data_IF_393292896251
#
_entry.id   IF_393292896251
#
_cell.length_a   1.000
_cell.length_b   1.000
_cell.length_c   1.000
_cell.angle_alpha   90.00
_cell.angle_beta   90.00
_cell.angle_gamma   90.00
#
_symmetry.space_group_name_H-M   'P 1'
#
loop_
_entity.id
_entity.type
_entity.pdbx_description
1 polymer ?
#
# COMPACT_ATOMS: atom_id res chain seq x y z
N UNK A 1 -30.40 -8.45 -66.12
CA UNK A 1 -29.19 -8.99 -65.77
C UNK A 1 -29.05 -8.29 -64.67
N UNK A 2 -29.31 -9.62 -63.27
CA UNK A 2 -29.35 -9.28 -61.84
C UNK A 2 -27.97 -9.49 -61.01
N UNK A 3 -26.98 -8.30 -60.65
CA UNK A 3 -26.35 -8.15 -59.97
C UNK A 3 -26.23 -8.25 -58.41
N UNK A 4 -26.00 -9.61 -58.03
CA UNK A 4 -25.98 -9.89 -56.95
C UNK A 4 -24.76 -9.34 -55.83
N UNK A 5 -25.21 -8.40 -54.89
CA UNK A 5 -23.86 -7.97 -53.87
C UNK A 5 -23.93 -8.81 -52.91
N UNK A 6 -22.72 -9.39 -52.84
CA UNK A 6 -22.53 -10.37 -51.63
C UNK A 6 -21.59 -9.26 -50.59
N UNK A 7 -22.25 -8.68 -49.88
CA UNK A 7 -21.86 -8.53 -48.35
C UNK A 7 -21.46 -9.03 -47.53
N UNK A 8 -20.00 -8.97 -47.82
CA UNK A 8 -19.81 -9.79 -46.81
C UNK A 8 -18.82 -9.25 -45.31
N UNK A 9 -19.94 -9.19 -44.51
CA UNK A 9 -19.51 -9.04 -43.46
C UNK A 9 -18.40 -10.03 -42.16
N UNK A 10 -17.42 -8.69 -42.00
CA UNK A 10 -15.86 -9.53 -41.38
C UNK A 10 -16.59 -9.21 -39.60
N UNK A 11 -17.11 -10.10 -39.23
CA UNK A 11 -17.34 -9.92 -37.70
C UNK A 11 -15.83 -10.24 -37.22
N UNK A 12 -15.48 -9.05 -36.87
CA UNK A 12 -14.52 -9.22 -35.55
C UNK A 12 -14.63 -9.65 -34.54
N UNK A 13 -14.14 -10.69 -34.32
CA UNK A 13 -14.14 -11.41 -32.78
C UNK A 13 -13.21 -10.81 -31.57
N UNK A 14 -13.00 -9.38 -31.28
CA UNK A 14 -12.68 -9.40 -30.37
C UNK A 14 -12.60 -10.64 -28.85
N UNK A 15 -11.39 -11.19 -29.53
CA UNK A 15 -10.88 -12.40 -28.76
C UNK A 15 -10.08 -11.12 -27.42
N UNK A 16 -10.89 -11.15 -26.45
CA UNK A 16 -10.09 -10.32 -24.87
C UNK A 16 -9.57 -11.68 -24.30
N UNK A 17 -8.16 -11.77 -24.32
CA UNK A 17 -7.04 -12.71 -23.83
C UNK A 17 -7.23 -12.38 -22.32
N UNK A 18 -8.63 -12.98 -21.81
CA UNK A 18 -7.95 -12.13 -20.55
C UNK A 18 -6.95 -13.38 -19.92
N UNK A 19 -6.05 -12.40 -19.11
CA UNK A 19 -4.69 -13.35 -18.59
C UNK A 19 -5.71 -14.49 -17.67
N UNK A 20 -4.67 -15.57 -17.80
CA UNK A 20 -5.03 -16.67 -16.37
C UNK A 20 -4.84 -16.04 -15.28
N UNK A 21 -6.03 -15.93 -14.26
CA UNK A 21 -5.71 -15.97 -12.52
C UNK A 21 -4.50 -16.47 -12.47
N UNK A 22 -3.77 -15.67 -11.86
CA UNK A 22 -3.31 -16.54 -11.06
C UNK A 22 -2.99 -16.54 -9.11
N UNK A 23 -3.56 -17.48 -8.34
CA UNK A 23 -3.30 -16.99 -6.91
C UNK A 23 -1.90 -17.63 -6.37
N UNK A 24 -1.41 -16.86 -5.60
CA UNK A 24 -0.51 -16.99 -4.45
C UNK A 24 -0.47 -17.19 -3.09
N UNK A 25 -0.25 -18.17 -2.47
CA UNK A 25 -0.19 -18.37 -0.63
C UNK A 25 0.90 -17.92 -0.31
N UNK A 26 1.14 -17.29 0.72
CA UNK A 26 2.43 -17.18 1.77
C UNK A 26 2.00 -16.90 3.07
N UNK A 27 2.31 -17.90 3.98
CA UNK A 27 1.84 -18.16 5.75
C UNK A 27 3.40 -17.71 6.10
N UNK A 28 3.16 -17.06 7.58
CA UNK A 28 4.14 -16.99 8.85
C UNK A 28 4.51 -18.02 8.88
N UNK A 29 5.64 -18.26 9.41
CA UNK A 29 6.65 -19.46 10.41
C UNK A 29 5.68 -20.59 10.98
N UNK A 30 4.97 -19.47 11.96
CA UNK A 30 3.72 -20.72 12.72
C UNK A 30 2.70 -20.40 12.09
N UNK A 31 2.55 -20.03 10.85
CA UNK A 31 1.30 -20.95 9.94
C UNK A 31 -0.12 -20.12 10.51
N UNK A 32 0.20 -19.55 11.37
CA UNK A 32 -1.49 -18.35 12.05
C UNK A 32 -1.39 -17.15 10.99
N UNK A 33 -1.03 -16.79 10.17
CA UNK A 33 -1.41 -15.82 9.37
C UNK A 33 -1.13 -16.03 8.09
N UNK A 34 -2.18 -16.08 7.29
CA UNK A 34 -2.10 -15.97 5.93
C UNK A 34 -2.07 -15.11 4.91
N UNK A 35 -1.13 -14.69 4.12
CA UNK A 35 -1.45 -13.62 2.92
C UNK A 35 -1.42 -14.27 1.51
N UNK A 36 -3.15 -14.29 1.00
CA UNK A 36 -3.79 -14.42 0.16
C UNK A 36 -3.48 -13.41 -1.29
N UNK A 37 -2.20 -13.49 -2.82
CA UNK A 37 -2.12 -12.64 -4.03
C UNK A 37 -2.93 -13.03 -4.85
N UNK A 38 -3.64 -12.32 -5.18
CA UNK A 38 -4.82 -12.29 -6.67
C UNK A 38 -4.21 -11.45 -7.74
N UNK A 39 -3.20 -12.57 -8.91
CA UNK A 39 -2.97 -11.78 -9.92
C UNK A 39 -3.94 -11.80 -11.08
N UNK A 40 -4.87 -10.61 -11.79
CA UNK A 40 -5.66 -11.02 -12.59
C UNK A 40 -5.64 -9.68 -13.22
N UNK A 41 -6.89 -8.74 -13.68
CA UNK A 41 -6.77 -7.29 -14.11
C UNK A 41 -5.54 -6.45 -13.38
N UNK A 42 -5.91 -6.95 -12.00
CA UNK A 42 -5.04 -6.09 -10.90
C UNK A 42 -4.39 -6.74 -9.93
N UNK A 43 -3.26 -6.69 -9.57
CA UNK A 43 -2.71 -7.14 -8.14
C UNK A 43 -3.65 -6.34 -7.08
N UNK A 44 -4.09 -7.63 -6.07
CA UNK A 44 -4.56 -7.59 -4.58
C UNK A 44 -3.92 -8.63 -3.88
N UNK A 45 -4.34 -8.16 -2.19
CA UNK A 45 -3.78 -9.08 -1.29
C UNK A 45 -4.55 -9.16 -0.35
N UNK A 46 -4.97 -10.12 -0.20
CA UNK A 46 -5.70 -10.31 1.35
C UNK A 46 -4.92 -10.95 2.72
N UNK A 47 -5.23 -10.82 3.72
CA UNK A 47 -5.02 -11.39 5.10
C UNK A 47 -5.41 -11.76 6.36
N UNK A 48 -5.53 -13.20 6.29
CA UNK A 48 -6.32 -13.78 7.72
C UNK A 48 -5.31 -14.02 8.33
N UNK A 49 -5.49 -14.29 9.31
CA UNK A 49 -5.15 -14.45 11.51
C UNK A 49 -5.91 -15.82 11.92
N UNK A 50 -5.45 -17.34 11.60
CA UNK A 50 -6.43 -18.29 11.68
C UNK A 50 -7.69 -18.09 10.96
N UNK A 51 -8.77 -18.37 11.52
CA UNK A 51 -10.21 -18.62 10.94
C UNK A 51 -10.72 -16.83 10.57
N UNK A 52 -9.91 -15.36 11.18
CA UNK A 52 -10.48 -13.88 11.05
C UNK A 52 -10.10 -13.24 9.82
N UNK A 53 -10.64 -13.20 8.91
CA UNK A 53 -10.40 -12.02 7.77
C UNK A 53 -9.87 -10.43 8.44
N UNK A 54 -8.60 -10.30 8.60
CA UNK A 54 -8.13 -9.19 8.60
C UNK A 54 -8.02 -7.64 7.90
N UNK A 55 -7.79 -8.12 6.12
CA UNK A 55 -8.14 -7.87 5.53
C UNK A 55 -8.35 -8.21 4.26
N UNK A 56 -9.57 -7.74 3.87
CA UNK A 56 -10.23 -8.48 2.87
C UNK A 56 -9.62 -8.04 1.28
N UNK A 57 -9.49 -8.35 -0.10
CA UNK A 57 -8.90 -8.23 -1.78
C UNK A 57 -8.67 -7.00 -1.37
N UNK A 58 -7.43 -6.39 -1.25
CA UNK A 58 -7.02 -4.87 -1.30
C UNK A 58 -5.86 -4.59 -2.48
N UNK A 59 -6.66 -3.61 -3.50
CA UNK A 59 -5.69 -3.32 -4.69
C UNK A 59 -4.06 -2.85 -4.35
N UNK A 60 -3.53 -2.87 -5.04
CA UNK A 60 -2.18 -1.90 -5.25
C UNK A 60 -1.18 -1.42 -6.57
N UNK A 61 -1.27 -0.36 -6.36
CA UNK A 61 -0.60 -0.44 -7.74
C UNK A 61 0.66 1.09 -8.13
N UNK A 62 1.57 1.31 -8.65
CA UNK A 62 2.20 2.47 -8.75
C UNK A 62 2.21 2.76 -10.07
N UNK A 63 1.60 4.79 -10.39
CA UNK A 63 1.63 4.93 -11.34
C UNK A 63 3.03 5.54 -11.57
N UNK A 64 3.48 5.19 -12.90
CA UNK A 64 5.21 6.38 -13.90
C UNK A 64 4.77 7.23 -14.41
N UNK A 65 5.40 8.03 -14.96
CA UNK A 65 5.79 8.78 -15.63
C UNK A 65 4.81 7.98 -16.82
N UNK A 66 4.67 8.43 -18.55
CA UNK A 66 4.54 8.11 -19.44
C UNK A 66 2.89 6.68 -19.48
N UNK A 67 2.56 7.33 -18.21
CA UNK A 67 1.35 6.18 -18.04
C UNK A 67 1.23 4.90 -17.64
N UNK A 68 2.44 4.90 -17.69
CA UNK A 68 2.71 3.02 -17.49
C UNK A 68 2.21 2.99 -15.60
N UNK A 69 1.34 2.08 -15.67
CA UNK A 69 1.14 1.95 -14.41
C UNK A 69 1.42 -0.11 -14.18
N UNK A 70 2.44 0.06 -12.82
CA UNK A 70 2.83 -1.38 -12.60
C UNK A 70 1.59 -2.00 -11.43
N UNK A 71 1.34 -3.06 -11.84
CA UNK A 71 0.25 -3.79 -11.46
C UNK A 71 -1.12 -3.81 -12.23
N UNK A 72 -1.08 -3.03 -13.10
CA UNK A 72 -2.51 -3.05 -14.22
C UNK A 72 -2.35 -4.39 -15.27
N UNK A 73 -2.99 -4.54 -15.41
CA UNK A 73 -2.82 -5.87 -16.48
C UNK A 73 -1.49 -6.93 -16.12
N UNK A 74 -1.23 -7.35 -14.94
CA UNK A 74 0.34 -7.56 -14.50
C UNK A 74 0.31 -9.24 -15.11
N UNK A 75 1.90 -9.24 -15.84
CA UNK A 75 2.08 -10.84 -16.29
C UNK A 75 2.75 -11.33 -15.34
N UNK A 76 3.03 -12.58 -14.66
CA UNK A 76 3.64 -12.92 -13.84
C UNK A 76 5.00 -14.18 -14.31
N UNK A 77 6.15 -13.25 -14.34
CA UNK A 77 7.11 -14.33 -15.35
C UNK A 77 7.21 -15.24 -14.66
N UNK A 78 7.73 -15.20 -13.16
CA UNK A 78 8.50 -16.58 -12.14
C UNK A 78 8.09 -15.39 -10.97
N UNK A 79 8.04 -16.91 -10.16
CA UNK A 79 8.29 -16.48 -8.33
C UNK A 79 9.06 -17.53 -7.43
N UNK A 80 9.36 -16.77 -6.42
CA UNK A 80 10.54 -17.13 -5.78
C UNK A 80 10.20 -17.26 -4.22
N UNK A 81 9.81 -17.93 -3.74
CA UNK A 81 9.94 -17.78 -1.95
C UNK A 81 11.04 -18.50 -1.27
N UNK A 82 11.47 -17.91 -0.48
CA UNK A 82 12.59 -18.04 0.58
C UNK A 82 12.23 -17.96 2.31
N UNK A 83 12.64 -18.83 3.00
CA UNK A 83 12.17 -18.81 4.43
C UNK A 83 13.54 -18.24 5.06
N UNK A 84 13.42 -17.48 6.02
CA UNK A 84 14.41 -16.26 6.42
C UNK A 84 14.31 -16.51 7.59
N UNK A 85 15.53 -16.93 9.01
CA UNK A 85 15.52 -17.06 10.06
C UNK A 85 16.59 -16.37 10.28
N UNK A 86 17.18 -15.07 10.35
CA UNK A 86 18.21 -14.54 10.78
C UNK A 86 17.93 -13.67 12.48
N UNK A 87 18.88 -12.91 12.66
CA UNK A 87 19.01 -12.26 13.69
C UNK A 87 20.47 -10.92 13.30
N UNK A 88 19.80 -9.92 13.50
CA UNK A 88 20.80 -8.76 13.88
C UNK A 88 20.95 -7.98 14.69
N UNK A 89 22.01 -7.15 15.07
CA UNK A 89 22.10 -6.08 16.37
C UNK A 89 21.77 -5.13 16.19
N UNK A 90 20.86 -4.10 17.26
CA UNK A 90 20.53 -2.82 17.43
C UNK A 90 21.08 -1.66 18.10
N UNK A 91 21.47 -1.67 17.97
CA UNK A 91 22.49 -0.73 18.85
C UNK A 91 21.31 0.55 19.39
N UNK A 92 20.00 0.69 18.86
CA UNK A 92 19.20 1.78 19.52
C UNK A 92 17.99 1.57 20.03
N UNK A 93 17.66 -0.16 20.00
CA UNK A 93 16.65 -0.56 20.12
C UNK A 93 16.63 -1.28 21.44
N UNK A 94 15.63 -1.52 22.34
CA UNK A 94 15.84 -2.24 23.59
C UNK A 94 16.00 -3.36 23.74
N UNK A 95 16.12 -4.47 22.68
CA UNK A 95 16.56 -5.35 22.54
C UNK A 95 18.25 -5.11 21.69
N UNK A 96 19.38 -5.91 22.54
CA UNK A 96 20.38 -6.08 21.76
C UNK A 96 20.40 -6.67 20.16
N UNK A 97 20.00 -7.81 20.52
CA UNK A 97 19.59 -8.75 19.19
C UNK A 97 18.01 -8.81 18.71
N UNK A 98 17.59 -8.77 18.15
CA UNK A 98 16.76 -8.76 17.30
C UNK A 98 16.37 -10.08 15.98
N UNK A 99 15.48 -10.94 16.43
CA UNK A 99 15.32 -11.59 15.60
C UNK A 99 14.16 -11.55 14.51
N UNK A 100 14.58 -11.92 13.17
CA UNK A 100 13.87 -11.44 11.81
C UNK A 100 13.93 -13.03 10.96
N UNK A 101 12.53 -13.37 11.20
CA UNK A 101 12.08 -14.51 11.23
C UNK A 101 10.85 -14.19 10.17
N UNK A 102 10.75 -15.01 8.71
CA UNK A 102 9.58 -14.73 8.23
C UNK A 102 9.67 -15.61 7.08
N UNK A 103 8.92 -15.59 6.25
CA UNK A 103 8.38 -16.39 4.64
C UNK A 103 7.96 -15.27 4.10
N UNK A 104 9.02 -15.46 2.40
CA UNK A 104 9.15 -14.52 1.48
C UNK A 104 8.87 -14.88 0.47
N UNK A 105 7.84 -14.11 -0.35
CA UNK A 105 7.73 -14.51 -1.93
C UNK A 105 7.71 -13.29 -2.26
N UNK A 106 8.59 -13.35 -3.66
CA UNK A 106 9.19 -12.29 -5.08
C UNK A 106 8.31 -12.66 -5.86
N UNK A 107 7.36 -11.81 -6.48
CA UNK A 107 6.77 -11.94 -7.73
C UNK A 107 7.14 -10.60 -8.50
N UNK A 108 8.37 -11.84 -9.66
CA UNK A 108 8.62 -10.46 -10.65
C UNK A 108 7.67 -10.99 -12.03
N UNK A 109 7.31 -9.49 -12.08
CA UNK A 109 6.55 -9.13 -13.31
C UNK A 109 7.45 -9.02 -14.53
N UNK A 110 6.60 -8.93 -15.78
CA UNK A 110 6.70 -8.32 -17.40
C UNK A 110 7.12 -6.93 -16.76
N UNK A 111 7.66 -5.94 -17.70
CA UNK A 111 8.11 -4.15 -17.07
C UNK A 111 8.80 -4.40 -16.26
N UNK A 112 9.92 -5.32 -15.78
CA UNK A 112 11.13 -5.03 -14.92
C UNK A 112 10.36 -4.38 -13.63
N UNK A 113 9.83 -5.01 -13.22
CA UNK A 113 9.35 -4.19 -11.78
C UNK A 113 8.89 -6.32 -10.90
N UNK A 114 8.79 -5.97 -9.43
CA UNK A 114 8.32 -7.12 -8.30
C UNK A 114 7.53 -6.65 -7.55
N UNK A 115 7.05 -7.33 -6.63
CA UNK A 115 6.32 -7.37 -5.38
C UNK A 115 6.98 -8.20 -4.71
N UNK A 116 7.63 -7.82 -3.45
CA UNK A 116 8.19 -8.78 -2.56
C UNK A 116 6.95 -9.01 -1.36
N UNK A 117 6.55 -10.00 -1.04
CA UNK A 117 5.83 -10.09 0.44
C UNK A 117 6.31 -10.78 1.37
N UNK A 118 6.42 -10.01 2.51
CA UNK A 118 6.65 -10.75 3.43
C UNK A 118 5.68 -11.03 5.20
N UNK A 119 5.92 -12.85 5.40
CA UNK A 119 4.77 -12.75 6.40
C UNK A 119 5.78 -13.50 7.95
N UNK A 120 5.67 -12.29 8.46
CA UNK A 120 6.05 -13.21 10.07
C UNK A 120 5.60 -13.04 10.99
N UNK A 121 5.51 -13.85 12.26
CA UNK A 121 4.50 -14.02 13.50
C UNK A 121 3.49 -12.98 14.00
N UNK A 122 4.33 -12.08 13.33
CA UNK A 122 2.92 -11.32 13.86
C UNK A 122 2.68 -9.98 13.31
N UNK A 123 2.58 -9.99 11.60
CA UNK A 123 2.30 -9.48 10.59
C UNK A 123 2.87 -9.93 9.20
N UNK A 124 2.44 -8.67 8.21
CA UNK A 124 2.54 -9.18 6.84
C UNK A 124 2.93 -7.99 6.42
N UNK A 125 4.31 -7.79 5.40
CA UNK A 125 4.20 -6.53 4.13
C UNK A 125 4.59 -7.02 3.16
N UNK A 126 4.40 -5.46 2.23
CA UNK A 126 4.77 -5.66 0.88
C UNK A 126 5.46 -4.43 0.83
N UNK A 127 6.50 -4.46 -0.61
CA UNK A 127 6.90 -3.80 -1.29
C UNK A 127 7.36 -3.45 -2.76
N UNK A 128 6.73 -2.64 -3.57
CA UNK A 128 7.11 -2.52 -4.49
C UNK A 128 8.97 -2.51 -4.83
N UNK A 129 9.27 -3.40 -6.13
CA UNK A 129 10.72 -3.31 -6.27
C UNK A 129 10.92 -2.90 -7.95
N UNK A 130 11.71 -2.12 -8.36
CA UNK A 130 11.55 -1.53 -9.88
C UNK A 130 12.95 -2.04 -10.36
N UNK A 131 13.73 -2.56 -11.55
CA UNK A 131 14.59 -2.60 -12.25
C UNK A 131 14.67 -2.15 -13.44
N UNK A 132 14.31 -0.79 -13.72
CA UNK A 132 14.54 0.09 -15.01
C UNK A 132 15.94 0.01 -14.95
N UNK A 133 16.24 0.45 -16.62
CA UNK A 133 17.59 0.99 -16.78
C UNK A 133 17.66 2.38 -16.68
N UNK A 134 16.78 2.91 -16.66
CA UNK A 134 16.49 4.60 -17.00
C UNK A 134 15.76 5.01 -15.38
N UNK A 135 16.06 6.23 -14.92
CA UNK A 135 15.35 7.05 -13.86
C UNK A 135 13.99 6.99 -14.40
N UNK A 136 13.01 6.67 -13.01
CA UNK A 136 11.73 7.28 -13.51
C UNK A 136 10.90 8.06 -12.33
N UNK A 137 9.83 8.93 -12.53
CA UNK A 137 8.74 9.23 -12.20
C UNK A 137 7.89 8.76 -11.47
N UNK A 138 7.80 8.65 -9.98
CA UNK A 138 6.70 8.26 -9.15
C UNK A 138 5.14 8.66 -9.69
N UNK A 139 4.55 8.90 -10.01
CA UNK A 139 3.50 10.28 -10.02
C UNK A 139 2.55 9.92 -9.19
N UNK A 140 2.05 8.55 -8.57
CA UNK A 140 1.13 7.93 -7.93
C UNK A 140 1.07 6.56 -6.94
N UNK A 141 0.77 6.57 -6.12
CA UNK A 141 0.97 4.68 -5.71
C UNK A 141 -0.43 4.38 -5.24
N UNK A 142 -1.13 3.97 -5.65
CA UNK A 142 -2.39 2.96 -4.91
C UNK A 142 -2.05 2.15 -3.92
N UNK A 143 -2.93 2.25 -2.77
CA UNK A 143 -2.83 1.66 -1.47
C UNK A 143 -4.22 1.24 -1.23
N UNK A 144 -4.84 0.28 -1.47
CA UNK A 144 -6.38 0.21 -1.12
C UNK A 144 -6.38 -0.46 0.38
N UNK A 145 -7.20 -0.14 1.21
CA UNK A 145 -7.06 -1.30 2.32
C UNK A 145 -8.66 -1.58 2.78
N UNK A 146 -9.33 -2.18 2.20
CA UNK A 146 -10.73 -3.28 2.23
C UNK A 146 -10.81 -4.32 3.52
N UNK A 147 -11.70 -4.08 4.16
CA UNK A 147 -12.62 -4.69 5.23
C UNK A 147 -14.04 -5.14 5.31
N UNK A 148 -14.21 -6.62 5.67
CA UNK A 148 -15.33 -7.26 5.93
C UNK A 148 -16.41 -6.46 6.59
N UNK A 149 -16.12 -5.67 7.24
CA UNK A 149 -16.90 -5.02 8.61
C UNK A 149 -16.93 -4.10 8.75
N UNK A 150 -17.75 -2.93 9.07
CA UNK A 150 -17.72 -1.75 9.81
C UNK A 150 -16.60 -1.76 11.50
N UNK A 151 -15.63 -2.10 11.02
CA UNK A 151 -14.89 -2.31 12.60
C UNK A 151 -14.54 -0.51 12.95
N UNK A 152 -14.56 -0.48 14.54
CA UNK A 152 -13.41 0.45 15.20
C UNK A 152 -12.29 1.09 14.68
N UNK A 153 -11.77 1.68 14.81
CA UNK A 153 -10.72 2.48 14.49
C UNK A 153 -10.13 3.46 15.89
N UNK A 154 -8.67 3.24 16.12
CA UNK A 154 -7.95 4.69 16.46
C UNK A 154 -6.87 5.48 15.82
N UNK A 155 -7.67 5.95 15.00
CA UNK A 155 -6.84 7.19 13.80
C UNK A 155 -6.56 8.40 14.00
N UNK A 156 -5.50 8.56 13.83
CA UNK A 156 -5.10 10.07 13.89
C UNK A 156 -5.42 10.86 12.69
N UNK A 157 -6.39 11.70 13.08
CA UNK A 157 -6.48 12.67 11.80
C UNK A 157 -5.87 13.81 11.56
N UNK A 158 -5.81 14.10 10.47
CA UNK A 158 -4.72 15.74 10.07
C UNK A 158 -5.97 16.71 10.60
N UNK A 159 -5.16 17.89 11.60
CA UNK A 159 -5.60 19.19 12.35
C UNK A 159 -5.13 19.93 12.26
N UNK A 160 -4.00 20.55 11.69
CA UNK A 160 -3.49 22.10 11.23
C UNK A 160 -4.31 22.54 10.39
N UNK A 161 -5.00 23.36 11.60
CA UNK A 161 -5.40 24.93 10.78
C UNK A 161 -4.50 25.80 10.63
N UNK A 162 -3.71 26.08 10.70
CA UNK A 162 -2.41 26.62 9.94
C UNK A 162 -2.16 26.73 8.92
N UNK A 163 -2.03 25.62 8.00
CA UNK A 163 -2.06 25.67 6.45
C UNK A 163 -3.32 24.72 6.08
N UNK A 164 -4.28 25.48 6.39
CA UNK A 164 -5.87 24.74 5.10
C UNK A 164 -5.46 23.91 3.79
N UNK A 165 -4.55 24.90 3.29
CA UNK A 165 -4.35 24.74 1.77
C UNK A 165 -3.40 23.53 1.24
N UNK A 166 -2.77 23.60 2.36
CA UNK A 166 -1.81 22.07 2.28
C UNK A 166 -1.87 21.17 3.50
N UNK A 167 -2.85 20.30 3.39
CA UNK A 167 -2.86 19.14 4.79
C UNK A 167 -1.54 18.44 5.29
N UNK A 168 -1.08 18.36 3.96
CA UNK A 168 0.16 17.41 4.39
C UNK A 168 1.08 18.06 5.25
N UNK A 169 1.60 19.42 5.54
CA UNK A 169 2.20 20.39 6.31
C UNK A 169 1.26 20.46 7.93
N UNK A 170 1.83 19.47 8.50
CA UNK A 170 0.87 19.02 10.09
C UNK A 170 2.27 19.00 10.83
N UNK A 171 1.31 18.83 12.35
CA UNK A 171 2.66 18.88 13.44
C UNK A 171 2.64 17.41 13.78
N UNK A 172 1.13 16.75 13.27
CA UNK A 172 1.21 15.38 13.93
C UNK A 172 0.89 15.03 15.31
N UNK A 173 0.32 16.09 15.97
CA UNK A 173 0.15 16.31 17.38
C UNK A 173 -1.44 15.87 17.18
N UNK A 174 -2.55 15.25 16.53
CA UNK A 174 -3.49 14.96 17.14
C UNK A 174 -3.83 13.88 17.75
N UNK A 175 -4.49 14.09 18.38
CA UNK A 175 -5.19 12.79 19.54
C UNK A 175 -5.60 12.06 18.61
N UNK A 176 -5.90 10.54 18.78
CA UNK A 176 -6.42 9.29 18.21
C UNK A 176 -7.98 9.54 18.47
N UNK A 177 -8.50 9.38 17.18
CA UNK A 177 -9.93 9.04 17.68
C UNK A 177 -10.74 7.93 17.49
N UNK A 178 -11.59 7.57 18.25
CA UNK A 178 -12.15 5.80 18.24
C UNK A 178 -13.71 6.23 17.16
N UNK A 179 -13.06 5.97 16.35
CA UNK A 179 -14.95 5.83 15.21
C UNK A 179 -14.58 4.29 14.30
N UNK A 180 -15.99 4.83 13.91
CA UNK A 180 -16.16 3.08 12.76
C UNK A 180 -15.29 3.28 11.49
N UNK A 181 -15.33 2.96 10.40
CA UNK A 181 -14.39 3.11 9.29
C UNK A 181 -15.60 3.98 8.65
N UNK A 182 -16.53 3.78 8.62
CA UNK A 182 -17.81 4.16 7.70
C UNK A 182 -18.19 5.90 8.19
N UNK A 183 -17.59 6.23 9.83
CA UNK A 183 -18.00 7.68 9.85
C UNK A 183 -16.64 8.54 9.47
N UNK A 184 -15.64 8.03 8.86
CA UNK A 184 -14.79 8.86 8.06
C UNK A 184 -14.94 9.18 6.78
N UNK A 185 -14.54 10.24 6.62
CA UNK A 185 -15.23 11.13 5.31
C UNK A 185 -14.44 11.11 4.37
N UNK A 186 -14.22 11.45 3.14
CA UNK A 186 -13.32 11.13 2.15
C UNK A 186 -12.53 12.31 1.81
N UNK A 187 -13.23 13.49 2.69
CA UNK A 187 -12.38 14.90 2.69
C UNK A 187 -11.40 14.84 3.92
N UNK A 188 -11.54 14.01 5.11
CA UNK A 188 -10.76 13.91 5.86
C UNK A 188 -9.39 13.02 5.73
N UNK A 189 -8.29 13.47 6.19
CA UNK A 189 -7.05 13.08 6.22
C UNK A 189 -6.93 12.39 7.39
N UNK A 190 -5.87 11.15 7.23
CA UNK A 190 -5.50 10.02 8.57
C UNK A 190 -4.10 10.17 8.35
N UNK A 191 -2.81 9.47 9.26
CA UNK A 191 -1.50 9.31 9.22
C UNK A 191 -1.57 8.16 9.84
N UNK A 192 -0.50 7.70 9.60
CA UNK A 192 0.33 6.53 10.02
C UNK A 192 0.95 6.34 11.19
N UNK A 193 0.88 5.48 12.48
CA UNK A 193 0.26 4.57 12.29
C UNK A 193 -1.40 4.67 12.85
N UNK A 194 -2.14 3.79 12.37
CA UNK A 194 -3.80 3.21 13.22
C UNK A 194 -3.95 2.15 13.27
N UNK A 195 -4.54 1.81 13.84
CA UNK A 195 -5.46 0.55 14.25
C UNK A 195 -6.52 0.41 14.34
N UNK A 196 -6.86 -1.18 13.88
CA UNK A 196 -8.08 -1.39 13.73
C UNK A 196 -8.55 -2.53 14.70
N UNK A 197 -9.50 -2.66 15.36
CA UNK A 197 -10.07 -3.34 16.50
C UNK A 197 -10.98 -4.11 15.78
N UNK A 198 -10.74 -5.48 15.61
CA UNK A 198 -11.57 -6.28 15.68
C UNK A 198 -12.20 -7.42 16.50
N UNK A 199 -13.06 -8.15 16.27
CA UNK A 199 -13.84 -8.52 17.19
C UNK A 199 -12.86 -10.02 17.55
N UNK A 200 -13.40 -10.57 18.92
CA UNK A 200 -12.53 -11.52 19.64
C UNK A 200 -10.84 -11.11 20.02
N UNK A 201 -10.64 -9.76 20.59
CA UNK A 201 -9.48 -8.78 21.58
C UNK A 201 -8.69 -8.89 20.19
N UNK A 202 -8.66 -9.03 18.69
CA UNK A 202 -7.70 -9.05 17.52
C UNK A 202 -7.44 -7.49 17.29
N UNK A 203 -6.50 -6.98 17.43
CA UNK A 203 -6.42 -5.65 16.79
C UNK A 203 -4.96 -5.72 15.83
N UNK A 204 -5.21 -4.80 14.46
CA UNK A 204 -4.05 -4.53 13.51
C UNK A 204 -3.90 -2.91 13.35
N UNK A 205 -2.60 -3.09 13.65
CA UNK A 205 -1.62 -1.56 13.69
C UNK A 205 -1.16 -1.72 11.87
N UNK A 206 -1.76 -0.55 10.96
CA UNK A 206 -1.04 -0.25 9.88
C UNK A 206 -0.11 0.44 9.72
N UNK A 207 1.08 0.50 9.56
CA UNK A 207 2.13 1.47 9.28
C UNK A 207 3.25 1.41 8.04
N UNK A 208 3.87 1.96 7.97
CA UNK A 208 4.97 1.78 7.10
C UNK A 208 6.43 1.46 7.32
N UNK A 209 7.66 1.03 6.68
CA UNK A 209 8.38 0.87 7.24
C UNK A 209 9.59 1.29 5.94
N UNK A 210 10.93 1.30 5.86
CA UNK A 210 11.67 1.90 5.05
C UNK A 210 11.68 3.00 4.14
N UNK A 211 11.08 4.14 4.76
CA UNK A 211 10.65 5.42 4.25
C UNK A 211 11.89 5.86 4.37
N UNK A 212 12.31 6.31 2.80
CA UNK A 212 13.62 6.92 2.43
C UNK A 212 13.13 7.76 1.47
N UNK A 213 13.07 8.59 1.38
CA UNK A 213 13.71 9.71 0.07
C UNK A 213 12.16 9.47 -0.77
N UNK A 214 11.09 9.39 -0.15
CA UNK A 214 9.59 9.11 -0.52
C UNK A 214 8.54 9.67 0.65
N UNK A 215 7.55 10.01 -0.09
CA UNK A 215 6.32 10.63 0.75
C UNK A 215 5.65 9.93 1.71
N UNK A 216 5.32 9.88 2.96
CA UNK A 216 4.65 9.08 3.79
C UNK A 216 3.48 9.00 3.25
N UNK A 217 2.55 7.84 3.87
CA UNK A 217 1.13 7.19 3.54
C UNK A 217 0.03 8.07 4.52
N UNK A 218 -0.98 8.83 3.75
CA UNK A 218 -2.31 9.16 4.39
C UNK A 218 -3.24 8.39 4.17
N UNK A 219 -4.39 7.86 4.33
CA UNK A 219 -5.52 7.60 3.82
C UNK A 219 -6.71 8.97 4.12
N UNK A 220 -7.53 7.97 3.29
CA UNK A 220 -9.31 8.46 3.66
C UNK A 220 -9.75 7.39 3.27
N UNK A 221 -11.42 7.43 3.01
CA UNK A 221 -12.23 6.92 3.23
C UNK A 221 -12.09 7.00 1.92
N UNK A 222 -12.42 4.83 1.30
CA UNK A 222 -13.42 5.04 0.07
C UNK A 222 -14.41 5.35 -0.33
N UNK A 223 -15.18 5.28 -1.19
CA UNK A 223 -15.66 5.59 -2.13
C UNK A 223 -17.31 4.78 -1.59
N UNK A 224 -17.09 3.54 -1.50
CA UNK A 224 -18.08 2.59 -0.95
C UNK A 224 -17.75 2.92 0.64
N UNK A 225 -16.85 3.51 1.34
CA UNK A 225 -17.05 3.88 2.80
C UNK A 225 -16.72 2.16 3.76
N UNK A 226 -16.15 0.97 2.95
CA UNK A 226 -15.89 -0.09 3.29
C UNK A 226 -14.12 -0.24 3.75
N UNK A 227 -13.50 0.91 3.83
CA UNK A 227 -12.21 0.52 4.09
C UNK A 227 -11.66 2.25 3.58
N UNK A 228 -10.20 2.06 3.34
CA UNK A 228 -9.28 3.39 3.14
C UNK A 228 -8.28 3.51 1.92
N UNK A 229 -8.54 4.58 1.38
CA UNK A 229 -7.23 4.45 0.53
C UNK A 229 -6.01 5.63 0.65
N UNK A 230 -5.24 4.91 -0.62
CA UNK A 230 -4.06 6.03 -0.28
C UNK A 230 -3.87 7.30 -0.47
N UNK A 231 -3.50 8.43 -0.25
CA UNK A 231 -3.41 9.81 -0.20
C UNK A 231 -1.85 10.04 0.01
N UNK A 232 -1.00 10.69 -1.01
CA UNK A 232 0.41 10.81 -0.61
C UNK A 232 0.32 12.48 -1.28
N UNK A 233 1.45 13.39 -0.13
CA UNK A 233 2.20 14.35 -0.41
C UNK A 233 3.05 14.10 -1.63
N UNK A 234 2.44 15.67 -2.94
CA UNK A 234 3.57 15.75 -3.79
C UNK A 234 4.53 16.40 -3.92
N UNK A 235 5.71 15.94 -4.42
CA UNK A 235 6.56 16.66 -3.84
C UNK A 235 7.02 17.72 -3.95
N UNK A 236 7.89 18.70 -3.24
CA UNK A 236 7.49 20.03 -2.66
C UNK A 236 8.63 20.74 -3.99
N UNK A 237 8.60 21.72 -4.76
CA UNK A 237 8.95 22.54 -5.46
C UNK A 237 9.85 23.59 -4.86
N UNK A 238 8.72 24.53 -4.42
CA UNK A 238 8.99 25.65 -3.60
C UNK A 238 8.99 25.93 -2.22
N UNK A 239 9.91 26.18 -1.25
CA UNK A 239 9.55 26.28 -0.10
C UNK A 239 9.80 28.02 0.56
N UNK A 240 9.05 28.52 1.36
CA UNK A 240 9.23 29.74 1.90
C UNK A 240 8.89 29.62 3.67
N UNK A 241 9.87 30.25 4.15
CA UNK A 241 9.79 30.70 5.68
C UNK A 241 8.30 31.19 5.99
N UNK A 242 8.03 30.76 7.37
CA UNK A 242 6.45 31.31 7.54
C UNK A 242 5.86 30.37 8.52
N UNK A 243 4.91 30.28 9.84
CA UNK A 243 4.55 29.97 10.52
C UNK A 243 4.56 31.15 12.21
N UNK A 244 4.59 29.95 12.90
CA UNK A 244 5.05 30.95 14.14
C UNK A 244 6.21 31.70 14.31
N UNK A 245 6.41 32.85 14.00
CA UNK A 245 7.76 33.55 14.06
C UNK A 245 8.98 32.85 12.91
N UNK A 246 8.27 32.49 11.96
CA UNK A 246 8.66 32.44 10.99
C UNK A 246 9.97 30.85 11.09
N UNK A 247 9.81 30.09 11.95
CA UNK A 247 10.40 29.13 12.44
C UNK A 247 10.27 27.70 11.31
N UNK A 248 8.70 27.92 10.86
CA UNK A 248 8.20 26.66 9.62
C UNK A 248 8.66 26.71 8.21
N UNK A 249 8.70 25.49 7.65
CA UNK A 249 8.89 25.53 6.38
C UNK A 249 7.54 25.72 5.62
N UNK A 250 7.16 26.74 5.16
CA UNK A 250 6.12 26.43 4.54
C UNK A 250 5.87 26.08 2.93
N UNK A 251 5.07 24.85 2.34
CA UNK A 251 5.61 24.09 0.87
C UNK A 251 4.48 25.55 0.20
N UNK A 252 5.19 26.35 -0.88
CA UNK A 252 4.22 27.10 -1.99
C UNK A 252 3.87 26.52 -3.49
N UNK A 253 4.45 25.87 -3.41
CA UNK A 253 4.39 24.77 -4.68
C UNK A 253 4.73 23.08 -5.17
N UNK A 254 3.87 22.63 -5.16
CA UNK A 254 4.37 21.09 -5.09
C UNK A 254 4.12 20.68 -6.84
N UNK A 255 5.09 19.55 -6.93
CA UNK A 255 5.26 18.93 -8.21
C UNK A 255 3.81 18.17 -8.53
N UNK A 256 4.02 17.56 -9.85
CA UNK A 256 2.27 16.63 -10.43
C UNK A 256 2.99 15.04 -9.81
N UNK A 257 4.12 15.21 -8.94
CA UNK A 257 4.72 13.83 -8.81
C UNK A 257 5.05 13.10 -7.60
N UNK A 258 5.14 12.11 -6.83
CA UNK A 258 6.03 12.07 -5.75
C UNK A 258 7.57 11.97 -5.88
N UNK A 259 7.74 11.49 -6.56
CA UNK A 259 9.37 11.10 -6.24
C UNK A 259 10.25 10.81 -7.85
N UNK A 260 10.97 11.51 -7.82
CA UNK A 260 12.27 11.40 -9.05
C UNK A 260 13.24 10.69 -8.60
N UNK A 261 13.45 8.98 -8.93
CA UNK A 261 14.68 8.21 -8.55
C UNK A 261 15.16 7.48 -9.42
N UNK A 262 15.97 6.71 -8.89
CA UNK A 262 17.30 5.56 -9.91
C UNK A 262 15.70 4.69 -10.57
N UNK A 263 16.20 4.01 -11.61
CA UNK A 263 15.54 3.10 -12.07
C UNK A 263 15.43 1.59 -11.22
N UNK A 264 16.29 0.76 -10.79
CA UNK A 264 16.31 0.15 -9.84
C UNK A 264 16.21 0.44 -8.47
N UNK A 265 15.30 0.38 -7.69
CA UNK A 265 15.17 0.76 -6.14
C UNK A 265 14.16 -0.26 -5.62
N UNK A 266 14.21 -0.51 -4.15
CA UNK A 266 13.28 -0.68 -3.38
C UNK A 266 12.69 0.28 -3.04
N UNK A 267 11.31 0.29 -2.79
CA UNK A 267 9.87 1.36 -2.31
C UNK A 267 10.10 0.95 -1.07
N UNK A 268 9.47 1.94 -0.51
CA UNK A 268 8.96 1.58 1.24
C UNK A 268 8.15 0.52 1.22
N UNK A 269 7.91 0.08 2.13
CA UNK A 269 7.10 -1.06 2.70
C UNK A 269 5.75 -0.55 3.40
N UNK A 270 4.86 -1.43 2.64
CA UNK A 270 3.33 -1.33 3.97
C UNK A 270 3.49 -2.59 4.37
N UNK A 271 3.19 -2.03 5.68
CA UNK A 271 3.64 -3.20 6.96
C UNK A 271 1.82 -2.93 7.65
N UNK A 272 0.86 -4.51 8.43
CA UNK A 272 0.38 -4.76 9.02
C UNK A 272 1.19 -5.96 10.07
N UNK A 273 0.97 -5.36 11.34
CA UNK A 273 1.62 -5.59 12.30
C UNK A 273 0.19 -6.19 13.44
N UNK A 274 -0.02 -7.62 13.89
CA UNK A 274 -1.17 -7.67 15.05
C UNK A 274 -0.21 -7.64 16.39
N UNK A 275 -0.91 -6.61 17.12
CA UNK A 275 -0.86 -6.46 18.96
C UNK A 275 -1.50 -8.09 19.63
N UNK A 276 -0.66 -8.89 19.70
CA UNK A 276 -0.56 -9.62 20.58
C UNK A 276 -1.31 -8.92 22.14
N UNK A 277 -2.37 -9.36 22.53
CA UNK A 277 -3.11 -8.88 23.41
C UNK A 277 -2.63 -9.66 24.61
N UNK A 278 -2.22 -9.52 25.94
CA UNK A 278 -2.46 -10.52 26.59
C UNK A 278 -3.70 -10.39 27.43
N UNK A 279 -4.36 -11.61 27.61
CA UNK A 279 -5.82 -11.14 27.96
C UNK A 279 -5.37 -10.21 29.58
N UNK A 280 -6.08 -9.69 30.12
CA UNK A 280 -5.82 -8.73 31.75
C UNK A 280 -5.92 -9.98 32.40
#
# INVERSE_FOLDING_TARGET
MNKLFVVLSFLLLNLSFSQPKKDFILTSPDGEIEVKILVNDKISWSISHGKDLILAPSEMSMTLDENIVLGKTPAVLNSKKENVDASFDSPFYKKKSVQNKYNQLVLNFKNDFSIEYRVFDDGAAYRFITKKKKNITVKNEEVVLNFDQDYNTLMPYVRDLRNPKDPYISSFESHYENKKISEFTKDTLAFLPFLVDYKNHKKAVFLEANLEDYPGLFVTNTKSKSGFESRFSKYPIKETNGGFNNLNKLITERADYLVKTKGTRNFRGERLSFLKMTPP
#
